data_IF_664506482270
#
_entry.id   IF_664506482270
#
_cell.length_a   1.000
_cell.length_b   1.000
_cell.length_c   1.000
_cell.angle_alpha   90.00
_cell.angle_beta   90.00
_cell.angle_gamma   90.00
#
_symmetry.space_group_name_H-M   'P 1'
#
loop_
_entity.id
_entity.type
_entity.pdbx_description
1 polymer ?
#
# COMPACT_ATOMS: atom_id res chain seq x y z
N UNK A 1 -16.15 -3.22 10.79
CA UNK A 1 -15.40 -4.04 9.81
C UNK A 1 -14.07 -4.64 9.70
N UNK A 2 -13.35 -5.35 10.19
CA UNK A 2 -12.67 -5.95 10.71
C UNK A 2 -11.13 -5.67 9.48
N UNK A 3 -10.09 -4.87 10.21
CA UNK A 3 -8.89 -3.99 9.75
C UNK A 3 -8.17 -5.02 8.73
N UNK A 4 -8.32 -6.50 9.37
CA UNK A 4 -7.54 -7.53 8.24
C UNK A 4 -8.05 -7.71 7.07
N UNK A 5 -9.70 -7.20 6.97
CA UNK A 5 -10.57 -7.56 5.84
C UNK A 5 -10.04 -6.32 4.85
N UNK A 6 -9.87 -5.39 5.69
CA UNK A 6 -9.83 -3.72 4.68
C UNK A 6 -8.21 -4.14 4.16
N UNK A 7 -7.10 -4.13 5.15
CA UNK A 7 -5.97 -4.75 4.62
C UNK A 7 -6.00 -5.51 3.12
N UNK A 8 -6.80 -7.00 3.04
CA UNK A 8 -6.61 -7.39 1.90
C UNK A 8 -7.53 -6.53 0.80
N UNK A 9 -8.18 -6.35 0.82
CA UNK A 9 -8.57 -5.57 -0.12
C UNK A 9 -8.03 -4.15 -0.65
N UNK A 10 -7.09 -3.79 -0.21
CA UNK A 10 -6.48 -3.11 -0.50
C UNK A 10 -5.37 -3.73 -1.39
N UNK A 11 -4.93 -4.61 -0.86
CA UNK A 11 -3.74 -5.63 -0.93
C UNK A 11 -4.34 -5.96 -2.40
N UNK A 12 -5.14 -6.26 -3.04
CA UNK A 12 -5.91 -7.18 -4.14
C UNK A 12 -5.96 -5.75 -5.17
N UNK A 13 -6.11 -4.73 -5.06
CA UNK A 13 -6.72 -3.61 -5.80
C UNK A 13 -5.04 -2.86 -5.95
N UNK A 14 -3.92 -2.77 -5.48
CA UNK A 14 -2.89 -2.54 -5.51
C UNK A 14 -2.27 -3.26 -6.30
N UNK A 15 -2.83 -4.95 -6.48
CA UNK A 15 -2.28 -5.79 -7.00
C UNK A 15 -2.71 -5.76 -8.57
N UNK A 16 -4.22 -5.61 -8.39
CA UNK A 16 -4.34 -5.51 -9.96
C UNK A 16 -4.12 -4.27 -10.62
N UNK A 17 -3.93 -2.95 -9.96
CA UNK A 17 -3.29 -1.78 -10.45
C UNK A 17 -1.97 -1.76 -10.69
N UNK A 18 -1.29 -2.49 -10.04
CA UNK A 18 0.10 -2.60 -10.89
C UNK A 18 0.95 -3.80 -11.42
N UNK A 19 -0.06 -5.07 -11.40
CA UNK A 19 0.25 -6.22 -11.82
C UNK A 19 1.10 -6.73 -11.45
N UNK A 20 1.21 -6.92 -9.95
CA UNK A 20 2.27 -7.18 -9.63
C UNK A 20 1.40 -8.27 -8.33
N UNK A 21 1.88 -9.21 -7.97
CA UNK A 21 1.21 -10.65 -7.14
C UNK A 21 1.02 -9.98 -5.98
N UNK A 22 0.35 -10.72 -5.16
CA UNK A 22 -0.22 -10.12 -3.89
C UNK A 22 1.14 -10.61 -2.98
N UNK A 23 1.92 -11.74 -2.90
CA UNK A 23 2.80 -12.53 -2.06
C UNK A 23 4.16 -11.57 -2.75
N UNK A 24 4.24 -10.87 -4.20
CA UNK A 24 5.87 -10.35 -3.95
C UNK A 24 5.73 -8.35 -3.56
N UNK A 25 4.07 -8.29 -3.79
CA UNK A 25 3.92 -6.83 -2.70
C UNK A 25 4.37 -7.04 -1.23
N UNK A 26 4.24 -7.98 -0.75
CA UNK A 26 4.19 -8.10 0.91
C UNK A 26 5.92 -8.92 0.91
N UNK A 27 6.69 -9.39 0.57
CA UNK A 27 7.71 -9.74 0.61
C UNK A 27 8.92 -9.34 -0.39
N UNK A 28 8.71 -9.27 -1.68
CA UNK A 28 9.76 -9.32 -2.64
C UNK A 28 10.36 -8.19 -2.39
N UNK A 29 11.51 -8.16 -2.66
CA UNK A 29 12.55 -7.00 -2.71
C UNK A 29 12.74 -5.56 -4.35
N UNK A 30 12.55 -6.71 -5.07
CA UNK A 30 12.72 -5.84 -6.56
C UNK A 30 12.12 -4.83 -6.31
N UNK A 31 12.38 -3.80 -7.82
CA UNK A 31 11.98 -2.05 -7.10
C UNK A 31 10.37 -2.04 -7.40
N UNK A 32 9.99 -2.94 -8.79
CA UNK A 32 8.56 -2.61 -8.57
C UNK A 32 7.45 -3.18 -7.57
N UNK A 33 7.96 -4.24 -6.83
CA UNK A 33 7.55 -4.49 -5.64
C UNK A 33 7.73 -3.92 -4.48
N UNK A 34 8.83 -3.37 -4.59
CA UNK A 34 8.94 -1.96 -3.41
C UNK A 34 8.06 -0.95 -3.68
N UNK A 35 7.80 -0.34 -4.93
CA UNK A 35 6.78 0.59 -5.16
C UNK A 35 5.20 0.46 -4.77
N UNK A 36 5.09 -1.01 -5.43
CA UNK A 36 3.57 -1.28 -5.00
C UNK A 36 3.61 -1.18 -3.54
N UNK A 37 4.31 -1.75 -2.61
CA UNK A 37 3.93 -1.36 -0.89
C UNK A 37 4.11 -0.73 -0.60
N UNK A 38 4.99 0.23 -1.40
CA UNK A 38 4.96 1.71 -0.65
C UNK A 38 3.11 2.56 -1.21
N UNK A 39 2.95 2.05 -2.07
CA UNK A 39 1.35 2.63 -2.75
C UNK A 39 0.41 1.95 -1.44
N UNK A 40 0.70 0.55 -1.36
CA UNK A 40 -0.33 -0.23 -0.11
C UNK A 40 -0.64 0.48 1.32
N UNK A 41 1.01 0.91 1.35
CA UNK A 41 1.65 1.59 2.96
C UNK A 41 0.97 2.72 2.99
N UNK A 42 1.41 3.45 2.05
CA UNK A 42 0.57 4.93 2.22
C UNK A 42 -0.65 4.99 2.18
N UNK A 43 -1.95 4.09 1.56
CA UNK A 43 -3.02 4.39 1.52
C UNK A 43 -3.12 3.54 2.47
N UNK A 44 -2.99 2.63 3.51
CA UNK A 44 -3.73 2.47 4.93
C UNK A 44 -3.45 2.94 5.83
N UNK A 45 -1.91 3.78 5.61
CA UNK A 45 -1.64 5.37 6.91
C UNK A 45 -3.22 5.79 6.56
N UNK A 46 -3.97 6.00 5.88
CA UNK A 46 -4.87 6.93 5.89
C UNK A 46 -6.20 6.51 6.67
N UNK A 47 -6.33 5.09 6.62
CA UNK A 47 -7.25 4.64 7.07
C UNK A 47 -7.03 3.72 8.61
N UNK A 48 -5.99 3.68 9.11
CA UNK A 48 -5.58 2.54 9.72
C UNK A 48 -4.42 2.81 10.70
N UNK A 49 -4.18 2.82 12.13
CA UNK A 49 -3.21 3.22 12.73
C UNK A 49 -1.96 2.27 12.07
N UNK A 50 -0.35 2.97 12.54
CA UNK A 50 0.79 2.29 11.77
C UNK A 50 1.12 1.00 12.78
N UNK A 51 0.81 0.69 13.93
CA UNK A 51 1.07 -0.51 14.63
C UNK A 51 0.20 -1.12 14.08
N UNK A 52 -1.33 -1.47 13.51
CA UNK A 52 -2.09 -2.38 13.31
C UNK A 52 -1.57 -2.65 11.71
N UNK A 53 -1.11 -1.67 10.63
CA UNK A 53 -0.14 -2.38 9.53
C UNK A 53 0.82 -3.20 9.64
N UNK A 54 1.96 -2.69 10.61
CA UNK A 54 2.97 -3.20 11.12
C UNK A 54 2.24 -5.06 11.48
N UNK A 55 1.56 -5.11 12.12
CA UNK A 55 0.84 -6.57 12.62
C UNK A 55 0.78 -7.16 11.14
N UNK A 56 0.17 -6.53 10.05
CA UNK A 56 -0.33 -7.19 9.25
C UNK A 56 0.08 -7.21 8.03
N UNK A 57 1.31 -6.34 7.82
CA UNK A 57 2.00 -6.65 6.58
C UNK A 57 3.53 -7.80 7.02
N UNK A 58 3.47 -7.68 8.58
CA UNK A 58 4.67 -8.60 9.23
C UNK A 58 5.82 -7.93 9.51
N UNK A 59 5.90 -6.38 9.37
CA UNK A 59 7.02 -5.74 9.67
C UNK A 59 6.99 -4.72 10.98
N UNK A 60 8.28 -3.95 11.13
CA UNK A 60 8.14 -3.73 12.32
C UNK A 60 7.54 -2.01 12.41
N UNK A 61 6.74 -1.29 12.96
CA UNK A 61 6.62 -0.14 13.03
C UNK A 61 7.66 1.18 12.08
N UNK A 62 8.94 1.16 12.28
CA UNK A 62 10.05 1.27 12.15
C UNK A 62 10.41 0.89 10.66
N UNK A 63 9.94 -0.17 10.23
CA UNK A 63 9.89 -0.62 8.86
C UNK A 63 8.42 -0.43 8.38
N UNK A 64 7.72 0.20 8.46
CA UNK A 64 6.51 1.00 8.39
C UNK A 64 7.00 2.37 7.76
N UNK A 65 7.33 3.11 8.92
CA UNK A 65 7.66 4.47 8.68
C UNK A 65 9.17 4.39 7.38
N UNK A 66 9.78 3.51 7.52
CA UNK A 66 10.72 3.46 6.39
C UNK A 66 10.55 3.46 5.13
N UNK A 67 9.59 2.62 5.05
CA UNK A 67 8.41 2.71 3.53
C UNK A 67 8.10 4.05 3.22
N UNK A 68 7.06 4.67 4.12
CA UNK A 68 6.55 5.68 3.95
C UNK A 68 7.13 6.97 3.45
N UNK A 69 8.81 7.06 3.82
CA UNK A 69 10.07 8.03 3.64
C UNK A 69 10.64 7.65 2.73
N UNK A 70 11.03 7.00 2.11
CA UNK A 70 12.18 6.16 1.55
C UNK A 70 11.79 7.23 -0.17
N UNK A 71 12.92 7.28 -0.55
CA UNK A 71 13.28 8.56 -1.91
C UNK A 71 12.14 7.28 -2.77
N UNK A 72 11.70 7.77 -3.93
CA UNK A 72 11.27 7.01 -5.24
C UNK A 72 12.10 7.59 -6.13
N UNK A 73 12.22 6.76 -7.02
CA UNK A 73 12.62 6.95 -8.06
C UNK A 73 12.08 7.09 -9.37
N UNK A 74 11.26 6.34 -9.79
CA UNK A 74 9.91 7.16 -10.68
C UNK A 74 8.55 7.64 -10.18
N UNK A 75 8.75 8.85 -9.89
CA UNK A 75 7.59 9.43 -9.01
C UNK A 75 6.38 9.48 -9.60
N UNK A 76 6.35 9.87 -11.27
CA UNK A 76 5.39 9.62 -12.13
C UNK A 76 4.48 8.39 -12.14
N UNK A 77 5.36 7.40 -12.24
CA UNK A 77 4.69 6.10 -12.20
C UNK A 77 3.99 5.65 -10.76
N UNK A 78 4.65 6.17 -9.62
CA UNK A 78 3.77 6.09 -8.63
C UNK A 78 2.44 6.58 -7.93
N UNK A 79 2.35 7.76 -8.85
CA UNK A 79 1.62 8.60 -8.67
C UNK A 79 0.63 8.56 -9.47
N UNK A 80 0.67 8.09 -10.40
CA UNK A 80 -0.79 7.53 -11.54
C UNK A 80 -0.84 6.16 -10.43
N UNK A 81 -0.30 5.08 -10.51
CA UNK A 81 -0.74 4.29 -9.75
C UNK A 81 -1.67 4.20 -8.24
N UNK A 82 -1.22 5.56 -7.45
CA UNK A 82 -1.59 5.98 -6.48
C UNK A 82 -3.47 6.26 -6.75
N UNK A 83 -3.03 7.47 -8.27
CA UNK A 83 -4.33 8.09 -8.38
C UNK A 83 -5.45 6.61 -8.60
N UNK A 84 -5.34 6.01 -9.52
CA UNK A 84 -5.98 4.63 -10.04
C UNK A 84 -6.01 3.64 -8.32
N UNK A 85 -5.38 3.22 -7.22
CA UNK A 85 -5.54 2.94 -6.06
C UNK A 85 -7.25 3.57 -5.51
N UNK A 86 -6.49 5.04 -5.57
CA UNK A 86 -7.14 5.50 -4.70
C UNK A 86 -8.82 5.49 -5.40
N UNK A 87 -9.03 6.02 -6.72
CA UNK A 87 -10.43 5.67 -7.53
C UNK A 87 -11.23 4.70 -7.48
N UNK A 88 -10.49 3.43 -7.49
CA UNK A 88 -11.06 2.07 -7.25
C UNK A 88 -11.74 1.78 -6.04
N UNK A 89 -11.14 2.64 -4.73
CA UNK A 89 -11.36 2.30 -2.98
C UNK A 89 -12.57 3.66 -3.12
N UNK A 90 -12.49 4.41 -3.65
CA UNK A 90 -13.34 5.52 -3.53
C UNK A 90 -14.78 5.46 -2.83
N UNK A 91 -15.09 4.50 -3.72
CA UNK A 91 -16.59 3.76 -3.05
C UNK A 91 -16.66 3.34 -2.12
N UNK A 92 -15.52 2.75 -1.16
CA UNK A 92 -15.66 2.27 -0.12
C UNK A 92 -15.22 2.89 0.77
N UNK A 93 -14.11 3.69 0.62
CA UNK A 93 -13.45 3.88 2.26
C UNK A 93 -13.14 5.59 1.00
N UNK A 94 -13.41 6.35 1.94
CA UNK A 94 -13.34 8.25 1.92
C UNK A 94 -11.99 8.49 2.77
N UNK A 95 -11.19 9.12 1.63
CA UNK A 95 -9.79 9.68 2.14
C UNK A 95 -9.56 11.07 1.37
N UNK A 96 -8.62 11.75 2.34
CA UNK A 96 -8.71 12.68 1.36
C UNK A 96 -6.98 12.77 0.62
N UNK A 97 -7.08 13.55 -0.32
CA UNK A 97 -6.20 13.12 -1.65
C UNK A 97 -4.97 14.19 -1.66
#
# INVERSE_FOLDING_TARGET
>A
MKQKEIFEEVLSVVSDVTGIERADIRANRNEASTDARYILVRYLSKIMPCATISELLGRTRQGIHSILSRQKGDTWLIETNWKAVVKQLESKYFISK
#
